data_IF_492768055774
#
_entry.id   IF_492768055774
#
_cell.length_a   1.000
_cell.length_b   1.000
_cell.length_c   1.000
_cell.angle_alpha   90.00
_cell.angle_beta   90.00
_cell.angle_gamma   90.00
#
_symmetry.space_group_name_H-M   'P 1'
#
loop_
_entity.id
_entity.type
_entity.pdbx_description
1 polymer ?
#
# COMPACT_ATOMS: atom_id res chain seq x y z
N UNK A 1 -17.31 -3.55 -43.89
CA UNK A 1 -15.77 -3.46 -43.84
C UNK A 1 -15.51 -3.11 -42.64
N UNK A 2 -15.34 -3.66 -41.74
CA UNK A 2 -14.94 -4.07 -40.32
C UNK A 2 -13.87 -2.78 -39.18
N UNK A 3 -13.73 -1.66 -39.03
CA UNK A 3 -12.33 -1.26 -38.61
C UNK A 3 -13.38 -0.45 -37.40
N UNK A 4 -12.46 0.14 -35.75
CA UNK A 4 -13.09 0.68 -35.23
C UNK A 4 -13.37 0.41 -33.65
N UNK A 5 -12.85 -0.62 -33.41
CA UNK A 5 -12.81 -1.15 -32.50
C UNK A 5 -11.69 -2.07 -31.50
N UNK A 6 -10.74 -0.76 -31.50
CA UNK A 6 -9.62 -1.89 -30.81
C UNK A 6 -8.80 -0.55 -29.92
N UNK A 7 -9.58 0.03 -29.22
CA UNK A 7 -9.23 1.46 -28.10
C UNK A 7 -10.04 1.22 -26.90
N UNK A 8 -9.38 0.40 -26.59
CA UNK A 8 -10.80 0.09 -24.99
C UNK A 8 -10.29 -0.86 -23.59
N UNK A 9 -9.02 -1.69 -24.39
CA UNK A 9 -8.38 -2.68 -23.12
C UNK A 9 -7.68 -2.19 -21.90
N UNK A 10 -6.28 -1.43 -22.69
CA UNK A 10 -5.43 -1.43 -22.03
C UNK A 10 -5.83 0.07 -20.95
N UNK A 11 -6.28 1.05 -21.38
CA UNK A 11 -7.07 2.39 -20.19
C UNK A 11 -7.95 2.02 -19.30
N UNK A 12 -8.50 0.71 -19.55
CA UNK A 12 -9.32 0.26 -18.14
C UNK A 12 -8.50 -0.23 -17.19
N UNK A 13 -7.21 -1.31 -17.73
CA UNK A 13 -7.01 -1.80 -16.53
C UNK A 13 -5.69 -0.78 -16.09
N UNK A 14 -5.27 0.18 -16.29
CA UNK A 14 -4.73 1.34 -15.03
C UNK A 14 -5.32 1.87 -14.65
N UNK A 15 -6.62 2.06 -14.61
CA UNK A 15 -7.38 3.26 -14.23
C UNK A 15 -8.19 2.97 -12.77
N UNK A 16 -8.44 1.26 -12.90
CA UNK A 16 -9.00 0.64 -11.99
C UNK A 16 -8.28 0.98 -10.23
N UNK A 17 -7.27 1.82 -10.46
CA UNK A 17 -6.64 1.40 -8.57
C UNK A 17 -6.88 2.72 -8.09
N UNK A 18 -7.15 3.73 -8.78
CA UNK A 18 -6.94 4.97 -8.02
C UNK A 18 -8.26 5.58 -7.47
N UNK A 19 -8.94 4.51 -7.21
CA UNK A 19 -10.02 4.59 -5.97
C UNK A 19 -10.27 3.38 -5.54
N UNK A 20 -9.46 2.44 -5.87
CA UNK A 20 -9.73 0.71 -5.61
C UNK A 20 -9.27 0.75 -3.95
N UNK A 21 -10.53 0.58 -3.06
CA UNK A 21 -9.86 -0.28 -1.82
C UNK A 21 -9.78 -1.61 -1.65
N UNK A 22 -8.80 -2.56 -1.52
CA UNK A 22 -8.61 -4.01 -1.07
C UNK A 22 -9.70 -4.32 -0.33
N UNK A 23 -10.61 -5.68 -0.72
CA UNK A 23 -11.55 -6.05 0.32
C UNK A 23 -10.52 -6.21 1.60
N UNK A 24 -10.97 -6.09 3.17
CA UNK A 24 -10.24 -5.60 4.36
C UNK A 24 -11.30 -6.77 4.98
N UNK A 25 -10.77 -7.45 5.68
CA UNK A 25 -11.84 -8.39 6.39
C UNK A 25 -13.22 -7.19 6.91
N UNK A 26 -14.25 -7.75 7.35
CA UNK A 26 -15.25 -7.08 7.60
C UNK A 26 -15.08 -6.65 9.26
N UNK A 27 -14.40 -7.72 9.75
CA UNK A 27 -13.56 -7.60 11.36
C UNK A 27 -12.13 -7.26 10.90
N UNK A 28 -11.78 -6.65 11.39
CA UNK A 28 -9.91 -6.44 11.49
C UNK A 28 -9.24 -6.96 12.68
N UNK A 29 -8.96 -8.74 12.65
CA UNK A 29 -8.59 -9.19 14.17
C UNK A 29 -7.15 -8.64 14.62
N UNK A 30 -6.24 -8.03 13.52
CA UNK A 30 -5.24 -7.34 13.99
C UNK A 30 -5.06 -5.97 14.42
N UNK A 31 -6.27 -5.25 14.07
CA UNK A 31 -6.10 -3.88 15.11
C UNK A 31 -6.45 -3.63 16.29
N UNK A 32 -5.39 -3.01 16.91
CA UNK A 32 -5.82 -2.79 18.17
C UNK A 32 -7.15 -3.20 18.72
N UNK A 33 -8.16 -2.73 18.23
CA UNK A 33 -9.36 -2.74 18.79
C UNK A 33 -10.23 -4.21 18.95
N UNK A 34 -9.99 -5.11 18.18
CA UNK A 34 -10.07 -6.49 18.45
C UNK A 34 -9.85 -7.10 20.03
N UNK A 35 -8.81 -6.68 20.31
CA UNK A 35 -8.15 -6.93 21.46
C UNK A 35 -9.48 -6.76 22.73
N UNK A 36 -9.90 -5.70 22.51
CA UNK A 36 -10.71 -4.93 23.04
C UNK A 36 -12.27 -5.88 23.24
N UNK A 37 -12.84 -5.93 21.88
CA UNK A 37 -14.15 -6.91 21.75
C UNK A 37 -13.72 -8.42 22.38
N UNK A 38 -12.39 -8.71 22.36
CA UNK A 38 -12.43 -10.15 23.12
C UNK A 38 -12.30 -10.03 24.72
N UNK A 39 -12.10 -8.44 24.97
CA UNK A 39 -12.06 -8.71 26.67
C UNK A 39 -12.85 -8.40 27.46
N UNK A 40 -13.87 -7.54 26.32
CA UNK A 40 -14.92 -6.12 27.15
C UNK A 40 -15.95 -6.48 26.69
N UNK A 41 -16.13 -6.63 25.05
CA UNK A 41 -17.51 -6.76 24.45
C UNK A 41 -17.84 -8.02 24.14
N UNK A 42 -18.63 -8.11 22.51
CA UNK A 42 -18.92 -9.15 22.46
C UNK A 42 -19.11 -8.75 20.87
N UNK A 43 -18.24 -10.28 19.67
CA UNK A 43 -18.95 -10.57 18.44
C UNK A 43 -20.35 -10.88 18.62
N UNK A 44 -21.07 -10.37 17.41
CA UNK A 44 -22.56 -11.10 17.55
C UNK A 44 -23.06 -11.65 16.05
N UNK A 45 -23.28 -12.13 15.36
CA UNK A 45 -23.60 -12.65 14.09
C UNK A 45 -25.12 -12.60 14.17
N UNK A 46 -25.62 -11.27 13.37
CA UNK A 46 -27.13 -11.62 13.76
C UNK A 46 -27.71 -10.80 12.44
N UNK A 47 -29.28 -11.47 12.23
CA UNK A 47 -29.79 -10.74 10.83
C UNK A 47 -30.72 -9.29 11.21
N UNK A 48 -30.36 -8.71 10.40
CA UNK A 48 -31.09 -6.74 10.14
C UNK A 48 -32.68 -7.49 10.29
N UNK A 49 -33.77 -6.90 10.88
CA UNK A 49 -35.01 -7.47 11.12
C UNK A 49 -35.64 -6.16 11.00
N UNK A 50 -35.16 -5.30 11.13
CA UNK A 50 -35.62 -3.71 11.29
C UNK A 50 -34.20 -2.67 10.77
N UNK A 51 -34.49 -1.48 9.55
CA UNK A 51 -33.41 -0.73 9.48
C UNK A 51 -34.15 0.47 9.31
N UNK A 52 -33.67 1.77 9.70
CA UNK A 52 -34.38 3.19 9.44
C UNK A 52 -33.47 3.90 9.28
N UNK A 53 -33.12 4.88 8.29
CA UNK A 53 -32.19 6.15 8.34
C UNK A 53 -33.10 7.21 9.32
N UNK A 54 -31.44 8.09 10.07
CA UNK A 54 -32.23 9.02 10.99
C UNK A 54 -32.16 10.40 10.48
N UNK A 55 -31.72 10.45 9.00
CA UNK A 55 -31.51 11.72 8.28
C UNK A 55 -30.42 12.37 8.86
N UNK A 56 -29.69 11.89 9.83
CA UNK A 56 -28.56 12.30 9.87
C UNK A 56 -27.22 12.25 9.19
N UNK A 57 -26.83 13.05 8.67
CA UNK A 57 -25.15 13.31 7.41
C UNK A 57 -24.25 13.96 8.44
N UNK A 58 -22.91 13.48 7.86
CA UNK A 58 -21.86 14.38 8.97
C UNK A 58 -22.02 15.63 7.94
N UNK A 59 -22.61 16.75 8.65
CA UNK A 59 -23.05 18.15 8.10
C UNK A 59 -21.72 18.72 7.75
N UNK A 60 -20.50 18.74 8.80
CA UNK A 60 -19.36 19.24 9.00
C UNK A 60 -18.54 18.99 7.83
N UNK A 61 -18.90 17.85 7.24
CA UNK A 61 -17.42 17.00 6.37
C UNK A 61 -16.51 16.81 6.91
N UNK A 62 -16.19 16.64 8.37
CA UNK A 62 -14.83 16.10 9.29
C UNK A 62 -14.52 14.80 8.78
N UNK A 63 -15.24 13.95 8.54
CA UNK A 63 -14.98 13.01 7.99
C UNK A 63 -15.14 12.47 6.29
N UNK A 64 -14.30 12.49 5.93
CA UNK A 64 -13.90 11.98 4.42
C UNK A 64 -13.85 9.98 4.51
N UNK A 65 -14.40 8.96 4.49
CA UNK A 65 -15.90 9.40 3.90
C UNK A 65 -17.20 9.44 4.53
N UNK A 66 -18.17 9.62 3.50
CA UNK A 66 -19.35 10.12 4.06
C UNK A 66 -19.92 8.95 5.08
N UNK A 67 -20.35 8.93 6.05
CA UNK A 67 -21.11 8.21 6.95
C UNK A 67 -22.40 8.48 7.47
N UNK A 68 -23.57 7.92 7.21
CA UNK A 68 -24.46 7.34 7.34
C UNK A 68 -24.96 6.96 9.00
N UNK A 69 -25.91 8.00 9.71
CA UNK A 69 -26.61 7.13 10.61
C UNK A 69 -27.73 6.32 10.96
N UNK A 70 -27.92 5.15 11.02
CA UNK A 70 -29.15 3.91 10.95
C UNK A 70 -29.44 4.04 12.25
N UNK A 71 -31.11 3.52 12.80
CA UNK A 71 -31.32 2.98 14.16
C UNK A 71 -31.93 1.42 13.29
N UNK A 72 -31.37 0.08 13.85
CA UNK A 72 -31.82 -0.81 13.45
C UNK A 72 -32.36 -1.90 14.26
N UNK A 73 -32.77 -3.24 14.29
CA UNK A 73 -32.70 -4.18 15.45
C UNK A 73 -32.44 -5.21 14.63
N UNK A 74 -31.24 -6.17 15.16
CA UNK A 74 -30.46 -7.41 14.48
C UNK A 74 -31.61 -8.25 15.37
N UNK A 75 -31.89 -9.51 15.06
CA UNK A 75 -32.00 -10.84 15.52
C UNK A 75 -30.54 -11.74 15.72
N UNK A 76 -30.59 -11.82 17.12
CA UNK A 76 -29.04 -12.46 17.24
C UNK A 76 -29.45 -13.98 16.98
N UNK A 77 -28.42 -13.83 15.76
CA UNK A 77 -28.26 -15.64 15.73
C UNK A 77 -27.16 -16.56 16.65
N UNK A 78 -26.53 -15.86 16.66
CA UNK A 78 -25.11 -16.28 17.56
C UNK A 78 -24.07 -15.27 18.36
N UNK A 79 -23.61 -15.71 19.80
CA UNK A 79 -22.25 -15.20 19.98
C UNK A 79 -21.00 -16.08 19.04
N UNK A 80 -20.31 -14.77 18.51
CA UNK A 80 -18.67 -15.12 18.21
C UNK A 80 -17.56 -16.39 18.82
N UNK A 81 -17.42 -14.65 19.73
CA UNK A 81 -16.71 -14.85 20.93
C UNK A 81 -16.70 -13.17 21.47
N UNK A 82 -16.07 -13.26 22.76
CA UNK A 82 -16.01 -12.53 24.13
C UNK A 82 -17.29 -12.41 25.20
N UNK A 83 -17.92 -11.93 25.37
CA UNK A 83 -18.43 -11.90 26.86
C UNK A 83 -19.98 -12.79 26.63
N UNK A 84 -20.35 -13.57 27.44
CA UNK A 84 -22.08 -14.14 27.05
C UNK A 84 -23.06 -13.04 27.04
N UNK A 85 -23.84 -12.60 25.52
CA UNK A 85 -25.23 -12.61 25.20
C UNK A 85 -26.27 -13.42 25.11
N UNK A 86 -27.68 -12.77 26.35
CA UNK A 86 -28.21 -13.98 26.38
C UNK A 86 -29.66 -13.17 26.14
N UNK A 87 -29.49 -12.00 24.91
CA UNK A 87 -31.02 -11.54 24.47
C UNK A 87 -31.17 -12.32 23.06
N UNK A 88 -32.01 -12.45 22.56
CA UNK A 88 -32.10 -12.62 21.22
C UNK A 88 -32.68 -11.98 20.33
N UNK A 89 -33.15 -10.64 20.38
CA UNK A 89 -33.11 -9.41 19.98
C UNK A 89 -32.24 -7.77 20.49
N UNK A 90 -31.14 -7.38 19.90
CA UNK A 90 -30.78 -6.20 19.84
C UNK A 90 -31.17 -5.29 18.94
N UNK A 91 -32.07 -3.87 19.98
CA UNK A 91 -32.12 -2.30 19.45
C UNK A 91 -31.26 -2.02 19.57
N UNK A 92 -30.59 -1.09 17.78
CA UNK A 92 -29.48 -0.02 17.83
C UNK A 92 -29.83 1.21 17.66
N UNK A 93 -30.02 1.94 19.03
CA UNK A 93 -30.33 3.59 18.46
C UNK A 93 -30.01 4.57 17.81
N UNK A 94 -28.58 4.36 17.63
CA UNK A 94 -28.05 4.68 16.78
C UNK A 94 -26.43 3.98 15.97
N UNK A 95 -26.28 3.89 14.71
CA UNK A 95 -25.54 3.22 14.10
C UNK A 95 -24.90 3.84 13.14
N UNK A 96 -23.28 4.48 12.96
CA UNK A 96 -22.39 5.12 11.73
C UNK A 96 -22.07 3.82 10.80
N UNK A 97 -22.46 3.69 9.47
CA UNK A 97 -21.46 3.35 8.65
C UNK A 97 -21.53 4.03 7.70
N UNK A 98 -19.57 3.75 7.41
CA UNK A 98 -19.74 4.31 5.57
C UNK A 98 -20.25 4.06 4.46
N UNK A 99 -20.65 4.55 4.18
CA UNK A 99 -21.38 4.50 2.93
C UNK A 99 -21.12 3.80 1.95
N UNK A 100 -19.84 4.05 1.34
CA UNK A 100 -18.94 3.25 0.62
C UNK A 100 -18.24 1.59 0.83
N UNK A 101 -18.15 1.28 2.10
CA UNK A 101 -17.61 0.32 2.44
C UNK A 101 -18.62 -0.71 3.25
N UNK A 102 -20.00 -1.05 2.76
CA UNK A 102 -20.73 -1.92 3.44
C UNK A 102 -20.53 -2.79 2.29
N UNK A 103 -20.87 -3.45 0.98
CA UNK A 103 -20.86 -4.34 0.74
C UNK A 103 -19.85 -3.70 -1.00
N UNK A 104 -18.25 -3.68 -0.59
CA UNK A 104 -17.73 -3.24 -2.04
C UNK A 104 -17.27 -4.36 -3.08
N UNK A 105 -18.86 -5.35 -3.29
CA UNK A 105 -19.03 -6.38 -3.88
C UNK A 105 -19.61 -6.35 -5.27
N UNK A 106 -20.46 -5.17 -5.55
CA UNK A 106 -20.44 -4.79 -6.66
C UNK A 106 -20.51 -3.09 -7.28
N UNK A 107 -20.28 -2.74 -8.44
CA UNK A 107 -20.84 -1.11 -8.65
C UNK A 107 -22.07 -0.55 -8.40
N UNK A 108 -22.75 -1.15 -7.74
CA UNK A 108 -24.19 -0.49 -6.97
C UNK A 108 -23.47 -0.83 -5.78
N UNK A 109 -22.48 0.58 -5.06
CA UNK A 109 -23.23 0.07 -3.53
C UNK A 109 -24.54 0.23 -2.47
N UNK A 110 -24.61 -1.18 -2.29
CA UNK A 110 -25.44 -1.64 -1.69
C UNK A 110 -26.08 -1.48 -0.45
N UNK A 111 -26.77 -0.55 0.05
CA UNK A 111 -26.74 -0.22 1.65
C UNK A 111 -27.26 -1.39 2.04
N UNK A 112 -27.00 -1.43 3.84
CA UNK A 112 -27.69 -2.57 4.85
C UNK A 112 -28.88 -2.46 4.37
N UNK A 113 -29.83 -3.78 4.14
CA UNK A 113 -31.36 -4.16 4.70
C UNK A 113 -31.56 -4.98 5.31
N UNK A 114 -33.00 -4.97 5.20
CA UNK A 114 -34.06 -6.40 5.84
C UNK A 114 -33.34 -7.11 5.44
N UNK A 115 -32.94 -8.49 6.46
CA UNK A 115 -32.70 -9.97 5.99
C UNK A 115 -31.09 -9.99 5.60
N UNK A 116 -30.05 -9.00 6.11
CA UNK A 116 -28.53 -9.21 5.75
C UNK A 116 -28.58 -9.69 6.88
N UNK A 117 -27.51 -11.01 6.53
CA UNK A 117 -26.58 -11.37 8.25
C UNK A 117 -25.38 -10.19 8.01
N UNK A 118 -25.11 -9.97 9.59
CA UNK A 118 -24.37 -8.78 9.93
C UNK A 118 -23.26 -9.52 11.20
N UNK A 119 -22.23 -8.94 11.07
CA UNK A 119 -21.05 -9.48 12.40
C UNK A 119 -21.26 -7.80 12.98
N UNK A 120 -21.78 -7.69 14.11
CA UNK A 120 -21.63 -6.73 15.43
C UNK A 120 -20.94 -6.53 16.19
N UNK A 121 -20.21 -5.38 16.35
CA UNK A 121 -19.73 -5.59 17.75
C UNK A 121 -20.44 -5.00 19.15
N UNK A 122 -21.02 -5.69 20.06
CA UNK A 122 -21.29 -4.78 21.33
C UNK A 122 -20.18 -4.85 22.67
N UNK A 123 -21.11 -3.86 23.03
CA UNK A 123 -19.84 -2.61 24.10
C UNK A 123 -21.57 -2.65 25.00
N UNK A 124 -21.07 -3.28 26.46
CA UNK A 124 -21.86 -2.58 27.45
C UNK A 124 -22.42 -0.91 27.53
N UNK A 125 -23.53 -0.33 27.52
CA UNK A 125 -23.40 1.23 27.87
C UNK A 125 -22.67 2.33 27.93
N UNK A 126 -22.24 1.82 29.10
CA UNK A 126 -20.95 2.37 29.73
C UNK A 126 -20.04 2.60 29.27
N UNK A 127 -19.56 1.73 27.87
CA UNK A 127 -18.18 1.59 27.42
C UNK A 127 -18.44 1.56 26.14
N UNK A 128 -19.89 1.79 25.45
CA UNK A 128 -20.41 2.55 24.04
C UNK A 128 -19.77 3.43 23.52
N UNK A 129 -18.94 3.18 22.50
CA UNK A 129 -18.14 4.67 21.57
C UNK A 129 -18.63 4.05 20.58
N UNK A 130 -20.00 5.02 20.04
CA UNK A 130 -20.48 4.55 18.37
C UNK A 130 -19.16 4.55 17.42
N UNK A 131 -18.15 5.24 17.02
CA UNK A 131 -17.14 5.02 16.17
C UNK A 131 -16.33 3.98 16.10
N UNK A 132 -16.32 2.77 17.25
CA UNK A 132 -15.41 1.70 17.76
C UNK A 132 -16.12 0.46 17.15
N UNK A 133 -17.54 0.62 16.93
CA UNK A 133 -18.19 -0.68 16.60
C UNK A 133 -18.15 -0.79 15.16
N UNK A 134 -17.62 -2.69 15.05
CA UNK A 134 -17.52 -3.35 14.03
C UNK A 134 -19.18 -3.16 13.49
N UNK A 135 -19.82 -3.03 12.20
CA UNK A 135 -20.76 -3.20 11.53
C UNK A 135 -20.39 -3.94 10.25
N UNK A 136 -19.98 -4.98 9.56
CA UNK A 136 -19.89 -5.47 8.32
C UNK A 136 -21.00 -6.92 8.09
N UNK A 137 -20.84 -6.72 7.00
CA UNK A 137 -21.88 -8.18 6.19
C UNK A 137 -20.86 -9.63 6.84
N UNK A 138 -21.49 -10.36 7.25
CA UNK A 138 -21.22 -11.88 7.26
C UNK A 138 -21.00 -12.54 6.29
N UNK A 139 -20.14 -12.53 5.64
CA UNK A 139 -18.89 -13.75 4.63
C UNK A 139 -19.05 -14.64 5.26
N UNK A 140 -19.21 -16.01 4.58
CA UNK A 140 -19.11 -17.38 4.83
C UNK A 140 -17.54 -17.68 5.41
N UNK A 141 -16.63 -17.09 4.43
CA UNK A 141 -14.94 -17.09 4.51
C UNK A 141 -14.79 -15.96 6.13
N UNK A 142 -15.37 -14.96 6.18
CA UNK A 142 -15.02 -14.36 7.73
C UNK A 142 -15.65 -15.40 8.90
N UNK A 143 -16.97 -15.49 8.62
CA UNK A 143 -17.43 -16.28 9.74
C UNK A 143 -16.41 -17.89 9.79
N UNK A 144 -15.99 -18.07 8.80
CA UNK A 144 -14.77 -19.62 9.03
C UNK A 144 -13.87 -19.24 9.43
N UNK A 145 -13.54 -17.90 9.76
CA UNK A 145 -11.71 -17.23 9.96
C UNK A 145 -12.84 -16.74 11.55
N UNK A 146 -13.31 -16.62 11.66
CA UNK A 146 -13.75 -15.99 13.10
C UNK A 146 -13.78 -17.05 14.05
N UNK A 147 -14.69 -18.13 13.39
CA UNK A 147 -14.83 -19.50 14.28
C UNK A 147 -13.48 -20.27 14.84
N UNK A 148 -12.51 -20.01 13.66
CA UNK A 148 -11.13 -20.64 13.84
C UNK A 148 -10.33 -20.10 15.41
N UNK A 149 -10.82 -18.60 14.98
CA UNK A 149 -10.13 -17.51 15.90
C UNK A 149 -11.14 -18.01 17.43
N UNK A 150 -12.00 -18.46 17.43
CA UNK A 150 -12.83 -18.17 18.84
C UNK A 150 -12.45 -19.73 19.57
N UNK A 151 -12.19 -20.52 18.06
CA UNK A 151 -11.99 -21.83 18.95
C UNK A 151 -10.81 -22.40 19.30
N UNK A 152 -9.76 -21.19 18.63
CA UNK A 152 -8.32 -21.32 19.43
C UNK A 152 -8.30 -20.61 20.76
N UNK A 153 -9.25 -19.48 20.92
CA UNK A 153 -9.31 -18.77 22.10
C UNK A 153 -9.78 -19.79 23.40
N UNK A 154 -10.94 -20.33 23.20
CA UNK A 154 -11.53 -21.28 24.12
C UNK A 154 -11.34 -22.58 24.14
N UNK A 155 -9.72 -22.91 23.70
CA UNK A 155 -9.04 -24.52 23.92
C UNK A 155 -8.72 -24.07 24.80
N UNK A 156 -8.96 -25.49 26.12
CA UNK A 156 -8.37 -25.70 27.37
C UNK A 156 -7.23 -25.83 27.61
N UNK A 157 -6.46 -26.71 26.48
CA UNK A 157 -5.22 -26.72 26.57
C UNK A 157 -3.75 -25.67 25.97
N UNK A 158 -3.26 -24.96 26.73
CA UNK A 158 -2.21 -24.00 26.18
C UNK A 158 -1.35 -24.18 25.26
N UNK A 159 -0.83 -25.15 25.43
CA UNK A 159 0.05 -25.73 24.53
C UNK A 159 -0.42 -26.33 22.97
N UNK A 160 -1.91 -26.85 23.20
CA UNK A 160 -2.89 -27.18 21.80
C UNK A 160 -3.01 -26.25 20.88
N UNK A 161 -3.76 -25.07 21.41
CA UNK A 161 -3.94 -23.30 21.17
C UNK A 161 -2.30 -22.86 20.68
N UNK A 162 -1.61 -22.38 21.34
CA UNK A 162 -0.18 -22.40 20.58
C UNK A 162 0.14 -23.17 19.63
N UNK A 163 0.06 -24.25 19.47
CA UNK A 163 0.58 -25.30 18.45
C UNK A 163 0.02 -24.68 17.15
N UNK A 164 -1.85 -24.88 17.25
CA UNK A 164 -2.66 -24.11 15.99
C UNK A 164 -1.97 -22.78 16.11
N UNK A 165 -1.76 -21.79 16.95
CA UNK A 165 -1.62 -20.68 16.26
C UNK A 165 -0.53 -20.88 15.48
N UNK A 166 0.76 -21.43 15.86
CA UNK A 166 2.19 -21.94 14.93
C UNK A 166 2.27 -22.23 13.75
N UNK A 167 0.62 -23.52 13.57
CA UNK A 167 0.62 -24.11 12.40
C UNK A 167 -0.18 -22.79 11.83
N UNK A 168 -1.14 -21.82 12.51
CA UNK A 168 -1.80 -20.83 11.63
C UNK A 168 -1.16 -19.92 11.09
N UNK A 169 0.33 -19.57 11.95
CA UNK A 169 0.78 -18.93 10.35
C UNK A 169 1.24 -19.18 9.33
N UNK A 170 0.97 -20.33 8.79
CA UNK A 170 1.37 -20.81 7.64
C UNK A 170 0.10 -21.04 6.75
N UNK A 171 -0.65 -20.76 7.28
CA UNK A 171 -2.27 -20.73 6.44
C UNK A 171 -2.35 -20.26 5.30
N UNK A 172 -2.76 -20.76 4.31
CA UNK A 172 -3.42 -19.87 2.84
C UNK A 172 -4.68 -18.89 3.09
N UNK A 173 -5.47 -18.62 3.94
CA UNK A 173 -5.79 -17.68 4.44
C UNK A 173 -5.15 -16.38 5.20
N UNK A 174 -4.43 -15.31 4.09
CA UNK A 174 -3.50 -14.30 4.73
C UNK A 174 -4.07 -13.56 6.15
N UNK A 175 -5.64 -13.54 6.52
CA UNK A 175 -5.54 -12.11 7.08
C UNK A 175 -5.95 -13.49 8.19
N UNK A 176 -5.70 -15.08 8.23
CA UNK A 176 -5.65 -15.30 10.09
C UNK A 176 -4.57 -15.89 9.81
N UNK A 177 -3.47 -15.89 8.91
CA UNK A 177 -2.24 -16.34 9.10
C UNK A 177 -1.32 -14.99 9.60
N UNK A 178 -1.75 -13.55 9.29
CA UNK A 178 -1.54 -12.75 9.89
C UNK A 178 -1.81 -12.46 11.40
N UNK A 179 -3.28 -13.00 11.66
CA UNK A 179 -3.63 -12.62 12.82
C UNK A 179 -2.58 -13.81 14.11
N UNK A 180 -2.80 -14.68 13.43
CA UNK A 180 -1.62 -15.61 14.36
C UNK A 180 -0.57 -15.26 14.65
N UNK A 181 0.16 -14.45 13.28
CA UNK A 181 2.01 -14.13 13.38
C UNK A 181 1.68 -12.99 14.47
N UNK A 182 0.56 -12.07 14.82
CA UNK A 182 0.54 -11.11 15.60
C UNK A 182 0.18 -11.63 16.84
N UNK A 183 -0.45 -12.99 17.01
CA UNK A 183 -0.72 -13.22 18.75
C UNK A 183 0.38 -14.31 18.97
N UNK A 184 1.94 -14.33 17.73
CA UNK A 184 2.51 -14.77 18.19
C UNK A 184 3.66 -14.05 18.41
N UNK A 185 3.39 -12.77 18.98
CA UNK A 185 4.27 -12.03 19.39
C UNK A 185 4.69 -12.25 20.96
N UNK A 186 6.48 -11.93 20.73
CA UNK A 186 7.36 -12.51 22.11
C UNK A 186 6.49 -11.67 23.35
N UNK A 187 6.73 -12.11 24.55
CA UNK A 187 5.84 -11.56 25.93
C UNK A 187 7.00 -10.02 25.95
N UNK A 188 7.99 -9.84 25.68
CA UNK A 188 8.81 -9.06 26.11
C UNK A 188 8.44 -7.68 25.13
N UNK A 189 7.92 -7.90 24.08
CA UNK A 189 7.73 -6.95 22.88
C UNK A 189 6.50 -6.41 23.19
N UNK A 190 5.60 -6.90 23.74
CA UNK A 190 4.18 -6.63 24.06
C UNK A 190 3.59 -5.90 25.59
N UNK A 191 3.51 -4.06 25.29
CA UNK A 191 3.21 -4.00 26.49
C UNK A 191 1.70 -3.54 26.48
N UNK A 192 1.24 -3.58 25.06
CA UNK A 192 -0.62 -3.10 25.82
C UNK A 192 -1.08 -4.73 26.66
N UNK A 193 -1.79 -3.84 27.50
CA UNK A 193 -2.54 -4.74 28.77
C UNK A 193 -3.50 -5.07 28.15
N UNK A 194 -4.48 -4.99 26.85
CA UNK A 194 -5.62 -5.32 26.47
C UNK A 194 -4.92 -6.55 25.51
N UNK A 195 -4.01 -6.14 24.95
CA UNK A 195 -3.41 -7.56 24.59
C UNK A 195 -3.04 -8.55 25.08
N UNK A 196 -2.23 -8.19 25.87
CA UNK A 196 -1.69 -9.44 27.20
C UNK A 196 -2.72 -10.09 27.67
N UNK A 197 -4.34 -9.23 27.98
CA UNK A 197 -4.83 -10.24 28.29
C UNK A 197 -6.11 -10.78 27.72
N UNK A 198 -6.07 -10.40 26.18
CA UNK A 198 -6.85 -11.18 25.42
C UNK A 198 -6.15 -12.71 24.87
N UNK A 199 -4.77 -12.41 24.51
CA UNK A 199 -3.54 -13.39 24.08
C UNK A 199 -2.71 -14.06 24.68
N UNK A 200 -2.76 -13.68 26.33
CA UNK A 200 -1.30 -13.90 26.92
C UNK A 200 -1.79 -15.39 27.48
N UNK A 201 -2.81 -15.82 27.34
CA UNK A 201 -3.09 -17.64 27.60
C UNK A 201 -2.11 -18.13 26.40
N UNK A 202 -2.95 -18.14 25.13
CA UNK A 202 -2.70 -18.91 24.97
C UNK A 202 -1.23 -18.73 23.61
N UNK A 203 -0.79 -17.61 23.74
CA UNK A 203 0.70 -17.17 23.14
C UNK A 203 1.64 -17.41 24.27
N UNK A 204 1.57 -17.48 25.58
CA UNK A 204 2.65 -18.07 26.47
C UNK A 204 3.75 -19.02 26.39
N UNK A 205 2.84 -20.31 25.67
CA UNK A 205 4.22 -21.35 25.22
C UNK A 205 4.63 -21.20 24.11
N UNK A 206 4.73 -19.94 23.31
CA UNK A 206 5.01 -19.78 21.69
C UNK A 206 6.48 -18.95 22.24
N UNK A 207 7.71 -20.07 21.96
CA UNK A 207 8.98 -19.18 22.25
C UNK A 207 9.24 -18.32 20.99
N UNK A 208 10.30 -17.11 21.13
CA UNK A 208 11.08 -16.20 20.10
C UNK A 208 11.26 -17.00 19.25
N UNK A 209 12.27 -18.34 19.03
CA UNK A 209 12.32 -18.84 18.13
C UNK A 209 11.78 -19.47 17.10
N UNK A 210 10.28 -20.31 18.19
CA UNK A 210 9.50 -21.13 17.32
C UNK A 210 8.94 -19.87 16.00
N UNK A 211 8.36 -18.53 16.60
CA UNK A 211 8.13 -17.42 15.78
C UNK A 211 9.10 -16.89 15.11
N UNK A 212 10.06 -16.88 15.17
CA UNK A 212 11.18 -16.24 14.65
C UNK A 212 11.36 -17.64 12.68
N UNK A 213 11.21 -18.74 13.00
CA UNK A 213 11.34 -19.74 12.13
C UNK A 213 10.05 -19.73 11.49
N UNK A 214 8.76 -19.28 11.91
CA UNK A 214 7.91 -19.37 10.92
C UNK A 214 7.94 -18.10 9.90
N UNK A 215 8.37 -16.97 10.70
CA UNK A 215 8.38 -16.03 9.56
C UNK A 215 9.67 -16.15 8.78
N UNK A 216 10.36 -16.79 9.14
CA UNK A 216 11.76 -17.56 7.79
C UNK A 216 11.29 -18.37 6.93
N UNK A 217 10.55 -19.02 7.23
CA UNK A 217 9.79 -20.16 6.16
C UNK A 217 8.45 -19.27 5.27
N UNK A 218 7.85 -18.55 6.11
CA UNK A 218 7.17 -17.38 5.17
C UNK A 218 7.51 -16.83 4.34
N UNK A 219 9.13 -16.18 4.95
CA UNK A 219 9.80 -15.55 4.23
C UNK A 219 10.39 -15.92 2.92
N UNK A 220 11.01 -17.21 2.76
CA UNK A 220 11.30 -18.43 1.85
C UNK A 220 10.48 -18.46 1.01
N UNK A 221 8.94 -18.74 1.51
CA UNK A 221 7.68 -19.10 0.28
C UNK A 221 7.63 -18.47 -0.43
N UNK A 222 7.74 -18.36 -1.92
CA UNK A 222 6.95 -17.47 -3.17
C UNK A 222 6.10 -17.37 -3.36
N UNK A 223 5.27 -18.21 -3.00
CA UNK A 223 3.73 -18.26 -2.65
C UNK A 223 3.06 -17.35 -1.58
N UNK A 224 3.84 -16.54 -0.24
CA UNK A 224 3.73 -16.39 0.60
C UNK A 224 2.44 -15.07 0.41
N UNK A 225 1.02 -14.74 0.78
CA UNK A 225 0.71 -13.53 0.22
C UNK A 225 0.90 -12.40 0.85
N UNK A 226 0.79 -11.71 -0.07
CA UNK A 226 1.55 -9.97 -0.11
C UNK A 226 1.75 -9.54 1.06
N UNK A 227 0.51 -9.66 1.89
CA UNK A 227 -0.01 -8.83 3.35
C UNK A 227 0.87 -9.95 4.19
N UNK A 228 1.09 -11.09 4.19
CA UNK A 228 1.50 -12.06 4.85
C UNK A 228 3.43 -11.52 4.96
N UNK A 229 3.87 -11.46 4.10
CA UNK A 229 5.24 -11.63 3.88
C UNK A 229 5.75 -10.08 4.01
N UNK A 230 5.14 -8.66 3.62
CA UNK A 230 5.01 -7.55 4.37
C UNK A 230 5.05 -7.71 5.57
N UNK A 231 4.29 -8.12 6.68
CA UNK A 231 4.11 -7.81 7.74
C UNK A 231 5.00 -9.34 8.41
N UNK A 232 5.67 -10.37 7.66
CA UNK A 232 6.92 -11.21 8.13
C UNK A 232 7.79 -10.24 8.16
N UNK A 233 8.43 -9.97 6.79
CA UNK A 233 9.63 -9.11 6.63
C UNK A 233 9.77 -7.93 7.73
N UNK A 234 9.07 -7.26 8.41
CA UNK A 234 8.93 -6.01 9.53
C UNK A 234 9.26 -6.99 10.47
N UNK A 235 8.71 -7.45 10.95
CA UNK A 235 8.68 -8.85 12.09
C UNK A 235 10.64 -8.96 12.19
N UNK A 236 10.89 -9.86 10.87
CA UNK A 236 12.17 -9.95 10.73
C UNK A 236 13.12 -8.78 11.00
N UNK A 237 13.14 -7.77 10.20
CA UNK A 237 13.92 -6.43 10.25
C UNK A 237 13.94 -5.44 11.61
N UNK A 238 12.78 -5.59 12.37
CA UNK A 238 13.16 -4.58 13.07
C UNK A 238 14.00 -6.10 14.30
N UNK A 239 14.58 -6.70 14.14
CA UNK A 239 15.55 -7.58 14.89
C UNK A 239 17.15 -7.31 14.18
N UNK A 240 17.77 -7.33 15.12
CA UNK A 240 19.47 -7.41 15.34
C UNK A 240 19.74 -8.39 14.47
N UNK A 241 19.38 -8.50 12.68
CA UNK A 241 19.71 -9.95 12.23
C UNK A 241 21.59 -9.60 11.85
N UNK A 242 22.15 -10.82 12.02
CA UNK A 242 23.47 -11.20 11.33
C UNK A 242 23.32 -10.62 9.86
N UNK A 243 24.68 -10.51 9.62
CA UNK A 243 25.31 -10.68 8.63
C UNK A 243 24.80 -11.57 7.39
N UNK A 244 24.65 -12.78 7.74
CA UNK A 244 24.11 -14.01 7.30
C UNK A 244 22.67 -14.01 7.05
N UNK A 245 22.13 -13.39 7.80
CA UNK A 245 20.34 -13.59 7.89
C UNK A 245 19.88 -12.28 7.02
N UNK A 246 20.84 -11.04 6.84
CA UNK A 246 20.62 -9.92 6.35
C UNK A 246 20.77 -10.24 4.85
N UNK A 247 21.61 -10.94 4.53
CA UNK A 247 22.12 -11.80 2.92
C UNK A 247 20.62 -12.75 2.64
N UNK A 248 20.63 -13.52 3.68
CA UNK A 248 19.78 -14.43 3.24
C UNK A 248 18.31 -13.58 3.29
N UNK A 249 18.38 -13.32 3.52
CA UNK A 249 16.12 -12.05 3.73
C UNK A 249 16.55 -11.36 2.11
N UNK A 250 18.02 -10.58 1.91
CA UNK A 250 17.85 -9.94 0.41
C UNK A 250 17.71 -10.68 -0.46
N UNK A 251 18.25 -12.55 -0.55
CA UNK A 251 18.16 -13.54 -1.64
C UNK A 251 16.23 -14.22 -1.59
N UNK A 252 15.44 -13.87 -0.16
CA UNK A 252 14.22 -13.97 -0.41
C UNK A 252 13.31 -12.81 -0.70
N UNK A 253 14.06 -11.64 -0.74
CA UNK A 253 13.25 -10.18 -1.86
C UNK A 253 13.60 -10.56 -3.04
N UNK A 254 14.55 -10.95 -3.48
CA UNK A 254 15.01 -11.51 -4.97
C UNK A 254 14.40 -12.27 -5.45
N UNK A 255 14.12 -13.45 -4.91
CA UNK A 255 13.04 -14.64 -5.03
C UNK A 255 11.55 -14.00 -5.21
N UNK A 256 11.01 -13.41 -4.37
CA UNK A 256 9.65 -12.93 -4.37
C UNK A 256 9.63 -11.71 -5.42
N UNK A 257 10.64 -10.58 -5.85
CA UNK A 257 10.39 -10.37 -7.12
C UNK A 257 10.27 -10.79 -8.07
N UNK A 258 10.86 -12.52 -8.29
CA UNK A 258 10.71 -13.14 -9.56
C UNK A 258 9.60 -13.58 -9.46
N UNK A 259 8.47 -14.27 -8.42
CA UNK A 259 7.58 -14.92 -8.34
C UNK A 259 6.40 -13.60 -8.57
N UNK A 260 6.83 -12.57 -8.01
CA UNK A 260 5.54 -11.77 -8.66
C UNK A 260 5.64 -11.07 -10.21
N UNK A 261 6.59 -11.13 -10.42
CA UNK A 261 7.04 -11.06 -12.08
C UNK A 261 6.24 -12.14 -12.64
N UNK A 262 6.02 -13.14 -12.92
CA UNK A 262 5.48 -14.27 -13.19
C UNK A 262 3.91 -14.55 -12.49
N UNK A 263 3.64 -13.81 -11.78
CA UNK A 263 1.76 -13.32 -11.52
C UNK A 263 0.65 -12.83 -12.45
N UNK A 264 -0.03 -14.16 -12.66
CA UNK A 264 -1.12 -13.82 -14.06
C UNK A 264 -2.46 -13.26 -13.05
N UNK A 265 -2.71 -12.72 -11.77
CA UNK A 265 -3.91 -12.50 -10.78
C UNK A 265 -4.80 -11.47 -11.54
N UNK A 266 -6.04 -12.17 -11.72
CA UNK A 266 -6.90 -11.08 -12.37
C UNK A 266 -7.89 -10.73 -10.82
N UNK A 267 -7.47 -10.72 -9.92
CA UNK A 267 -8.08 -10.04 -8.34
C UNK A 267 -7.60 -9.02 -8.10
N UNK A 268 -8.42 -8.06 -8.20
CA UNK A 268 -7.83 -6.42 -7.97
C UNK A 268 -7.38 -6.55 -6.20
N UNK A 269 -7.53 -7.04 -5.54
CA UNK A 269 -7.17 -7.17 -4.28
C UNK A 269 -5.41 -7.82 -4.17
N UNK A 270 -5.25 -8.56 -4.74
CA UNK A 270 -3.74 -9.36 -5.07
C UNK A 270 -2.99 -8.87 -5.79
N UNK A 271 -3.65 -7.69 -6.90
CA UNK A 271 -3.03 -6.87 -7.60
C UNK A 271 -2.51 -5.10 -6.87
N UNK A 272 -3.02 -5.08 -5.87
CA UNK A 272 -3.08 -4.19 -4.97
C UNK A 272 -1.99 -4.11 -3.86
N UNK A 273 -2.44 -5.56 -3.26
CA UNK A 273 -1.19 -6.05 -2.48
C UNK A 273 0.12 -6.31 -3.02
N UNK A 274 0.50 -6.67 -3.96
CA UNK A 274 1.68 -7.39 -4.91
C UNK A 274 2.34 -5.55 -5.14
N UNK A 275 1.38 -4.51 -5.73
CA UNK A 275 2.21 -3.49 -5.82
C UNK A 275 2.53 -2.82 -5.12
N UNK A 276 1.89 -2.63 -3.56
CA UNK A 276 2.24 -2.12 -2.79
C UNK A 276 3.56 -2.95 -2.28
N UNK A 277 3.82 -4.32 -2.00
CA UNK A 277 4.60 -5.21 -1.73
C UNK A 277 5.79 -5.03 -2.71
N UNK A 278 6.00 -4.59 -3.73
CA UNK A 278 6.49 -4.38 -5.07
C UNK A 278 7.79 -2.84 -4.51
N UNK A 279 6.82 -1.86 -3.68
CA UNK A 279 7.09 -0.20 -3.52
C UNK A 279 7.72 -0.94 -2.01
N UNK A 280 7.50 -1.77 -1.40
CA UNK A 280 7.81 -2.21 -0.10
C UNK A 280 9.64 -2.58 0.21
N UNK A 281 9.44 -3.71 -1.06
CA UNK A 281 10.84 -4.29 -0.76
C UNK A 281 11.61 -3.23 -1.84
N UNK A 282 11.28 -2.47 -2.18
CA UNK A 282 12.99 -1.37 -3.28
C UNK A 282 12.84 -0.24 -1.94
N UNK A 283 11.32 0.14 -1.53
CA UNK A 283 12.12 1.38 -0.86
C UNK A 283 12.83 0.92 0.71
N UNK A 284 12.28 -0.20 1.63
CA UNK A 284 12.48 -0.81 2.50
C UNK A 284 13.44 -1.92 2.32
N UNK A 285 12.93 -3.26 2.23
CA UNK A 285 13.44 -4.11 1.95
C UNK A 285 15.06 -3.76 1.71
N UNK A 286 15.59 -3.40 0.10
CA UNK A 286 17.02 -3.20 -0.25
C UNK A 286 17.28 -2.03 0.60
N UNK A 287 17.08 -1.45 1.62
CA UNK A 287 17.61 -0.08 1.45
C UNK A 287 18.77 0.45 2.42
N UNK A 288 19.06 -1.17 3.18
CA UNK A 288 20.58 -1.37 3.46
C UNK A 288 20.99 -2.61 2.78
N UNK A 289 20.81 -3.19 1.45
CA UNK A 289 21.04 -4.41 0.81
C UNK A 289 22.37 -3.80 -0.10
N UNK A 290 23.92 -5.02 -0.14
CA UNK A 290 24.68 -4.08 -0.68
C UNK A 290 24.60 -4.45 -2.18
N UNK A 291 25.28 -3.96 -2.64
CA UNK A 291 25.64 -3.32 -4.40
C UNK A 291 25.37 -4.16 -5.04
N UNK A 292 25.58 -5.67 -4.70
CA UNK A 292 25.53 -6.48 -5.55
C UNK A 292 23.93 -7.37 -5.80
N UNK A 293 23.57 -7.25 -4.52
CA UNK A 293 22.08 -7.51 -4.20
C UNK A 293 21.05 -6.35 -4.70
N UNK A 294 21.12 -5.13 -4.94
CA UNK A 294 20.16 -3.83 -6.01
C UNK A 294 20.60 -4.51 -7.15
N UNK A 295 21.58 -4.09 -7.67
CA UNK A 295 21.93 -4.67 -9.49
C UNK A 295 21.20 -5.71 -9.68
N UNK A 296 21.00 -7.08 -8.76
CA UNK A 296 20.41 -8.30 -9.00
C UNK A 296 18.20 -7.81 -9.30
N UNK A 297 18.17 -7.00 -7.97
CA UNK A 297 16.98 -6.35 -8.15
C UNK A 297 16.31 -5.64 -8.76
N UNK A 298 17.36 -4.83 -9.84
CA UNK A 298 17.20 -4.04 -10.73
C UNK A 298 17.07 -4.72 -11.77
N UNK A 299 17.51 -5.59 -12.23
CA UNK A 299 17.65 -6.65 -13.05
C UNK A 299 16.37 -7.36 -13.28
N UNK A 300 15.99 -7.66 -12.29
CA UNK A 300 14.10 -8.33 -12.24
C UNK A 300 13.14 -6.55 -12.66
N UNK A 301 13.27 -5.90 -11.64
CA UNK A 301 12.47 -4.97 -12.19
C UNK A 301 12.59 -4.32 -13.79
N UNK A 302 13.76 -4.55 -14.00
CA UNK A 302 14.11 -4.38 -15.51
C UNK A 302 12.77 -5.53 -16.61
N UNK A 303 13.08 -7.20 -16.35
CA UNK A 303 12.13 -7.63 -16.75
C UNK A 303 10.95 -7.31 -16.95
N UNK A 304 10.58 -7.20 -15.79
CA UNK A 304 8.71 -6.78 -15.44
C UNK A 304 8.57 -5.72 -16.21
N UNK A 305 9.51 -4.45 -16.16
CA UNK A 305 9.38 -3.34 -17.25
C UNK A 305 9.21 -3.59 -18.52
N UNK A 306 9.38 -4.65 -18.91
CA UNK A 306 9.57 -4.75 -20.62
C UNK A 306 8.85 -6.11 -20.67
N UNK A 307 8.20 -6.39 -19.95
CA UNK A 307 7.11 -7.43 -20.51
C UNK A 307 5.59 -6.53 -20.44
N UNK A 308 5.11 -6.82 -21.39
CA UNK A 308 3.44 -6.06 -21.85
C UNK A 308 2.92 -6.79 -20.99
N UNK A 309 3.18 -8.21 -20.26
CA UNK A 309 1.89 -8.83 -19.83
C UNK A 309 1.82 -8.89 -18.33
N UNK A 310 2.75 -8.07 -17.90
CA UNK A 310 3.82 -8.08 -16.78
C UNK A 310 2.22 -7.02 -15.92
N UNK A 311 1.46 -7.24 -15.03
CA UNK A 311 0.82 -6.73 -14.41
C UNK A 311 0.81 -5.99 -13.51
N UNK A 312 2.10 -5.75 -12.68
CA UNK A 312 2.64 -4.99 -12.04
C UNK A 312 4.18 -4.24 -12.88
N UNK A 313 4.26 -4.20 -14.15
CA UNK A 313 5.24 -3.30 -14.86
C UNK A 313 5.39 -2.12 -14.10
N UNK A 314 4.29 -1.06 -14.25
CA UNK A 314 4.16 0.39 -13.42
C UNK A 314 4.76 0.03 -12.09
N UNK A 315 4.18 -0.74 -11.37
CA UNK A 315 5.20 -0.19 -10.15
C UNK A 315 6.58 -0.72 -10.17
N UNK A 316 7.41 -1.61 -11.15
CA UNK A 316 8.38 -1.40 -11.43
C UNK A 316 9.09 -0.49 -11.96
N UNK A 317 8.57 0.25 -12.79
CA UNK A 317 8.95 1.52 -13.63
C UNK A 317 8.80 2.91 -12.53
N UNK A 318 8.06 2.85 -11.94
CA UNK A 318 7.93 4.23 -10.89
C UNK A 318 8.77 3.76 -9.54
N UNK A 319 8.97 2.40 -8.91
CA UNK A 319 9.74 2.61 -7.74
C UNK A 319 11.17 1.87 -7.54
N UNK A 320 11.72 1.51 -8.99
CA UNK A 320 13.36 1.70 -9.66
C UNK A 320 14.41 2.20 -8.87
N UNK A 321 13.68 3.50 -8.95
CA UNK A 321 14.65 4.97 -8.32
C UNK A 321 15.10 4.83 -6.72
N UNK A 322 14.22 4.12 -6.17
CA UNK A 322 14.36 3.84 -4.45
C UNK A 322 15.27 2.90 -3.95
N UNK A 323 16.17 1.79 -5.30
CA UNK A 323 17.33 1.22 -5.22
C UNK A 323 18.53 2.31 -4.89
N UNK A 324 17.90 3.22 -5.19
CA UNK A 324 19.47 4.41 -5.21
C UNK A 324 20.08 4.25 -3.90
N UNK A 325 21.50 4.46 -4.23
CA UNK A 325 22.52 4.68 -2.68
C UNK A 325 23.48 5.93 -2.91
N UNK A 326 23.11 7.32 -2.32
CA UNK A 326 24.35 7.77 -2.11
C UNK A 326 25.97 7.12 -1.72
N UNK A 327 26.43 7.82 -3.41
CA UNK A 327 28.18 7.37 -3.37
C UNK A 327 28.25 6.42 -3.96
N UNK A 328 27.36 5.52 -4.46
CA UNK A 328 27.28 4.40 -5.50
C UNK A 328 27.11 4.55 -6.64
N UNK A 329 28.38 5.16 -8.16
CA UNK A 329 28.34 5.62 -9.21
C UNK A 329 27.27 4.44 -10.18
N UNK A 330 27.81 3.25 -9.71
CA UNK A 330 27.48 2.49 -10.48
C UNK A 330 25.87 1.79 -10.63
N UNK A 331 25.47 2.40 -9.40
CA UNK A 331 24.30 1.69 -9.04
C UNK A 331 23.15 2.83 -10.04
N UNK A 332 24.23 4.44 -9.38
CA UNK A 332 23.63 5.32 -10.06
C UNK A 332 23.40 5.25 -12.01
N UNK A 333 24.63 4.85 -12.58
CA UNK A 333 24.53 4.76 -13.66
C UNK A 333 23.74 2.89 -14.33
N UNK A 334 23.56 2.36 -13.77
CA UNK A 334 22.60 1.28 -13.78
C UNK A 334 21.10 2.00 -13.92
N UNK A 335 20.85 2.81 -12.59
CA UNK A 335 18.82 3.23 -12.98
C UNK A 335 18.95 4.02 -14.40
N UNK A 336 19.66 4.75 -14.48
CA UNK A 336 19.25 6.24 -15.37
C UNK A 336 19.92 5.22 -16.58
N UNK A 337 20.25 3.91 -16.89
CA UNK A 337 20.27 3.21 -17.95
C UNK A 337 19.24 2.08 -18.12
N UNK A 338 18.82 2.03 -17.10
CA UNK A 338 16.61 1.11 -16.52
C UNK A 338 15.86 2.55 -17.19
N UNK A 339 15.97 3.54 -16.89
CA UNK A 339 14.94 4.48 -16.84
C UNK A 339 15.07 4.96 -18.76
N UNK A 340 16.59 4.55 -19.41
CA UNK A 340 16.45 5.52 -20.55
C UNK A 340 16.16 3.93 -21.67
N UNK A 341 16.59 2.55 -20.99
CA UNK A 341 15.43 1.26 -21.60
C UNK A 341 14.27 1.38 -21.71
N UNK A 342 13.75 1.83 -20.35
CA UNK A 342 12.34 1.99 -20.74
C UNK A 342 11.43 2.94 -20.96
N UNK A 343 11.95 4.07 -21.34
CA UNK A 343 11.43 4.92 -22.20
C UNK A 343 9.90 4.42 -22.66
N UNK A 344 9.14 5.28 -22.18
CA UNK A 344 7.73 5.08 -22.34
C UNK A 344 6.94 5.43 -23.98
N UNK A 345 7.66 6.68 -24.45
CA UNK A 345 7.17 7.45 -25.85
C UNK A 345 8.05 5.58 -26.91
N UNK A 346 8.67 4.94 -26.93
CA UNK A 346 8.72 4.36 -27.31
C UNK A 346 8.27 2.47 -27.15
N UNK A 347 7.59 2.87 -26.06
CA UNK A 347 6.31 1.49 -25.50
C UNK A 347 4.94 2.14 -25.72
N UNK A 348 4.86 2.68 -26.16
CA UNK A 348 3.34 3.00 -26.66
C UNK A 348 2.16 3.46 -25.00
N UNK A 349 2.74 3.85 -24.43
CA UNK A 349 2.28 3.70 -22.38
C UNK A 349 1.30 5.16 -22.49
N UNK A 350 0.28 4.64 -21.94
CA UNK A 350 -0.29 5.91 -21.47
C UNK A 350 0.07 7.01 -20.62
N UNK A 351 -1.31 7.91 -20.75
CA UNK A 351 -0.49 9.17 -19.55
C UNK A 351 0.13 9.23 -18.19
N UNK A 352 -0.91 7.79 -17.38
CA UNK A 352 -0.31 7.00 -16.50
C UNK A 352 0.99 6.61 -16.02
N UNK A 353 0.95 5.96 -16.95
CA UNK A 353 2.23 5.25 -17.11
C UNK A 353 3.55 6.83 -17.25
N UNK A 354 3.15 7.20 -18.15
CA UNK A 354 4.07 8.65 -18.43
C UNK A 354 4.76 9.44 -16.69
N UNK A 355 3.27 9.74 -16.37
CA UNK A 355 3.58 10.45 -15.21
C UNK A 355 4.44 9.31 -14.00
N UNK A 356 3.92 8.05 -14.04
CA UNK A 356 4.64 7.39 -12.82
C UNK A 356 6.44 7.01 -13.13
N UNK A 357 6.79 7.14 -14.89
CA UNK A 357 7.90 6.87 -15.02
C UNK A 357 8.56 7.96 -14.81
N UNK A 358 8.47 9.72 -15.15
CA UNK A 358 8.99 11.29 -15.05
C UNK A 358 8.84 11.13 -13.36
N UNK A 359 7.72 10.46 -12.64
CA UNK A 359 8.17 10.74 -11.42
C UNK A 359 9.26 9.81 -10.62
N UNK A 360 9.07 8.58 -10.98
CA UNK A 360 10.84 7.75 -10.60
C UNK A 360 11.93 8.51 -11.22
N UNK A 361 12.24 9.22 -12.55
CA UNK A 361 13.20 9.84 -13.11
C UNK A 361 13.52 10.98 -11.97
N UNK A 362 12.68 12.00 -11.39
CA UNK A 362 12.44 12.70 -10.76
C UNK A 362 13.16 12.34 -9.46
N UNK A 363 12.82 11.20 -9.11
CA UNK A 363 13.08 11.14 -7.34
C UNK A 363 14.75 10.62 -7.33
N UNK A 364 15.16 10.06 -8.72
CA UNK A 364 16.50 9.56 -8.90
C UNK A 364 17.56 10.97 -8.72
N UNK A 365 16.91 11.83 -9.93
CA UNK A 365 17.34 12.80 -10.18
C UNK A 365 17.97 13.78 -8.91
N UNK A 366 16.91 13.96 -8.19
CA UNK A 366 16.87 14.70 -6.84
C UNK A 366 17.74 14.11 -5.46
N UNK A 367 17.81 13.22 -5.65
CA UNK A 367 18.98 12.25 -4.71
C UNK A 367 19.69 11.84 -5.23
N UNK A 368 20.80 12.50 -6.29
CA UNK A 368 21.74 12.38 -6.98
C UNK A 368 22.32 13.67 -6.87
N UNK A 369 21.59 14.43 -7.05
CA UNK A 369 22.05 16.34 -7.44
C UNK A 369 22.01 16.51 -5.43
N UNK A 370 21.49 15.99 -4.98
CA UNK A 370 21.30 16.07 -3.24
C UNK A 370 22.68 15.36 -2.83
N UNK A 371 23.08 14.05 -3.05
CA UNK A 371 24.53 13.50 -2.85
C UNK A 371 25.71 14.38 -4.01
N UNK A 372 25.40 14.61 -4.59
CA UNK A 372 26.39 15.19 -5.66
C UNK A 372 26.83 16.58 -5.63
N UNK A 373 26.00 17.44 -4.73
CA UNK A 373 25.47 19.04 -4.79
C UNK A 373 25.74 19.33 -6.35
N UNK A 374 25.28 19.18 -7.21
CA UNK A 374 25.21 19.33 -8.34
C UNK A 374 23.99 18.85 -9.03
N UNK A 375 23.77 19.84 -10.14
CA UNK A 375 23.03 19.65 -11.36
C UNK A 375 23.13 17.97 -11.89
N UNK A 376 21.93 17.37 -11.95
CA UNK A 376 22.06 15.86 -12.72
C UNK A 376 22.23 16.19 -14.28
N UNK A 377 22.60 15.97 -14.86
CA UNK A 377 23.06 15.91 -16.16
C UNK A 377 21.82 14.76 -17.17
N UNK A 378 22.41 14.02 -16.84
CA UNK A 378 22.28 12.80 -17.67
C UNK A 378 20.29 12.48 -17.55
N UNK A 379 20.22 12.36 -16.15
CA UNK A 379 18.57 12.97 -16.11
C UNK A 379 18.15 14.00 -16.96
N UNK A 380 18.45 14.97 -17.20
CA UNK A 380 18.08 16.02 -17.81
C UNK A 380 17.95 15.88 -19.30
N UNK A 381 19.11 15.25 -19.56
CA UNK A 381 19.12 14.74 -21.29
C UNK A 381 17.99 13.51 -21.56
N UNK A 382 17.03 12.69 -20.54
CA UNK A 382 16.11 11.82 -20.67
C UNK A 382 15.06 12.68 -20.80
N UNK A 383 14.40 13.76 -19.82
CA UNK A 383 13.86 14.86 -19.34
C UNK A 383 13.63 15.40 -20.55
N UNK A 384 14.78 16.21 -21.19
CA UNK A 384 14.62 16.66 -22.77
C UNK A 384 14.03 15.93 -23.68
N UNK A 385 14.33 14.66 -23.62
CA UNK A 385 13.90 13.62 -24.77
C UNK A 385 12.46 13.52 -24.71
N UNK A 386 12.13 13.64 -23.57
CA UNK A 386 10.67 13.25 -23.45
C UNK A 386 9.61 14.72 -23.33
N UNK A 387 10.34 16.17 -23.81
CA UNK A 387 9.53 16.92 -23.77
C UNK A 387 9.82 17.16 -25.16
N UNK A 388 11.22 17.32 -26.19
CA UNK A 388 11.17 17.32 -27.68
C UNK A 388 10.49 16.56 -28.71
N UNK A 389 10.85 14.74 -27.92
CA UNK A 389 9.86 13.81 -29.19
C UNK A 389 8.76 12.81 -28.50
N UNK A 390 8.21 13.68 -27.59
CA UNK A 390 6.48 13.07 -27.12
C UNK A 390 5.86 13.57 -27.39
N UNK A 391 4.53 13.28 -27.55
CA UNK A 391 3.01 14.00 -27.49
C UNK A 391 2.67 15.00 -26.16
N UNK A 392 2.39 16.05 -26.97
CA UNK A 392 1.94 16.71 -26.46
C UNK A 392 1.66 16.88 -24.18
N UNK A 393 0.89 15.75 -24.21
CA UNK A 393 0.24 15.48 -22.94
C UNK A 393 1.75 15.11 -21.85
N UNK A 394 2.35 14.51 -22.27
CA UNK A 394 3.45 13.81 -21.85
C UNK A 394 4.60 14.80 -21.67
N UNK A 395 4.67 15.66 -23.02
CA UNK A 395 5.63 16.53 -23.14
C UNK A 395 5.17 18.09 -22.03
N UNK A 396 4.04 17.92 -21.79
CA UNK A 396 3.62 19.23 -20.81
C UNK A 396 4.04 18.52 -19.30
N UNK A 397 3.73 16.94 -18.73
CA UNK A 397 4.63 16.46 -17.65
C UNK A 397 5.71 16.39 -17.35
N UNK A 398 6.60 16.14 -18.55
CA UNK A 398 7.79 16.22 -18.25
C UNK A 398 8.56 17.49 -17.92
N UNK A 399 7.55 18.56 -18.72
CA UNK A 399 8.12 20.19 -18.28
C UNK A 399 7.47 20.72 -16.95
N UNK A 400 6.22 19.60 -16.45
CA UNK A 400 6.20 20.08 -14.94
C UNK A 400 7.13 19.30 -14.15
N UNK A 401 7.70 18.20 -14.21
CA UNK A 401 8.42 17.48 -13.52
C UNK A 401 10.09 18.60 -14.12
N UNK A 402 10.33 18.99 -14.37
CA UNK A 402 11.49 19.79 -14.75
C UNK A 402 11.79 20.61 -14.01
N UNK A 403 10.42 21.47 -13.48
CA UNK A 403 9.78 22.95 -12.74
C UNK A 403 10.23 22.18 -11.59
N UNK A 404 9.67 20.64 -11.23
CA UNK A 404 9.78 20.86 -9.73
C UNK A 404 11.00 20.26 -9.43
N UNK A 405 11.82 19.44 -10.09
CA UNK A 405 13.25 19.51 -9.71
C UNK A 405 14.41 20.93 -9.49
N UNK A 406 13.55 22.26 -10.82
CA UNK A 406 14.48 23.57 -10.39
C UNK A 406 14.03 23.96 -9.23
N UNK A 407 12.70 23.64 -8.62
CA UNK A 407 12.57 24.22 -7.61
C UNK A 407 13.13 23.29 -6.63
N UNK A 408 13.20 21.82 -6.46
CA UNK A 408 14.14 21.37 -5.81
C UNK A 408 15.77 21.81 -5.56
N UNK A 409 15.68 21.57 -6.36
CA UNK A 409 17.64 22.23 -6.43
C UNK A 409 17.90 23.85 -5.79
N UNK A 410 16.78 24.56 -6.14
CA UNK A 410 16.77 25.79 -5.50
C UNK A 410 16.56 25.98 -3.85
N UNK A 411 15.82 25.04 -3.50
CA UNK A 411 15.37 24.52 -1.81
C UNK A 411 16.70 24.15 -1.42
N UNK A 412 17.60 23.42 -2.45
CA UNK A 412 18.36 22.56 -1.69
C UNK A 412 19.82 23.30 -1.56
N UNK A 413 20.33 24.54 -2.01
CA UNK A 413 21.15 25.46 -2.82
C UNK A 413 21.92 24.79 -3.81
N UNK A 414 21.52 23.76 -4.55
CA UNK A 414 22.94 23.40 -5.78
C UNK A 414 22.35 24.60 -6.87
N UNK A 415 23.85 25.40 -7.11
CA UNK A 415 23.90 26.01 -8.18
C UNK A 415 23.30 25.47 -9.38
N UNK A 416 22.56 26.04 -10.28
CA UNK A 416 22.11 26.18 -12.19
C UNK A 416 22.00 27.18 -12.41
N UNK A 417 23.46 27.96 -12.70
CA UNK A 417 23.56 29.37 -13.26
C UNK A 417 22.33 29.73 -14.41
N UNK A 418 22.69 28.77 -14.74
CA UNK A 418 22.40 28.74 -16.49
C UNK A 418 20.65 28.33 -16.82
N UNK A 419 20.09 27.89 -15.58
CA UNK A 419 18.59 27.48 -15.66
C UNK A 419 17.52 27.87 -16.70
N UNK A 420 18.13 29.78 -16.96
CA UNK A 420 17.06 30.71 -17.58
C UNK A 420 17.32 30.31 -19.28
N UNK A 421 18.71 30.10 -19.30
CA UNK A 421 19.25 29.65 -20.80
C UNK A 421 18.78 28.58 -20.99
N UNK A 422 18.93 27.58 -20.31
CA UNK A 422 18.10 26.03 -20.47
C UNK A 422 16.84 25.95 -20.76
N UNK A 423 15.74 26.76 -20.13
CA UNK A 423 14.53 26.71 -20.66
C UNK A 423 14.49 27.24 -22.39
N UNK A 424 15.63 28.62 -22.93
CA UNK A 424 15.16 28.78 -23.51
C UNK A 424 15.67 28.24 -24.88
N UNK A 425 16.80 27.44 -24.84
CA UNK A 425 17.38 26.00 -25.69
C UNK A 425 15.92 24.83 -25.78
N UNK A 426 15.58 24.87 -24.99
CA UNK A 426 14.34 23.91 -25.13
C UNK A 426 13.15 24.62 -25.69
N UNK A 427 12.79 25.69 -25.59
CA UNK A 427 11.88 26.03 -26.40
C UNK A 427 12.00 26.25 -27.69
N UNK A 428 13.55 26.43 -28.04
CA UNK A 428 13.73 26.45 -29.50
C UNK A 428 13.67 25.01 -30.18
N UNK A 429 13.59 23.76 -29.70
CA UNK A 429 13.60 22.46 -30.05
C UNK A 429 12.45 21.66 -29.74
N UNK A 430 11.28 22.59 -29.08
CA UNK A 430 10.37 21.92 -29.29
C UNK A 430 9.34 22.00 -30.09
N UNK A 431 8.93 21.32 -30.75
CA UNK A 431 7.87 21.14 -31.85
C UNK A 431 6.34 22.04 -31.30
N UNK A 432 6.10 21.27 -30.13
CA UNK A 432 4.06 21.83 -29.93
C UNK A 432 4.61 23.36 -29.15
N UNK A 433 3.12 23.82 -30.04
CA UNK A 433 2.95 25.42 -29.38
C UNK A 433 2.99 25.51 -27.55
N UNK A 434 1.91 24.28 -27.13
CA UNK A 434 0.93 24.42 -26.04
C UNK A 434 2.55 24.05 -25.16
N UNK A 435 3.65 23.26 -25.50
CA UNK A 435 4.73 22.81 -25.01
C UNK A 435 5.53 23.79 -24.49
N UNK A 436 5.92 24.54 -25.96
CA UNK A 436 6.27 26.09 -26.04
C UNK A 436 5.95 27.07 -24.90
N UNK A 437 5.04 27.07 -24.81
CA UNK A 437 3.70 28.02 -23.95
C UNK A 437 4.38 27.58 -22.44
N UNK A 438 3.97 26.79 -22.12
CA UNK A 438 4.28 25.95 -20.42
C UNK A 438 5.86 26.37 -20.40
N UNK A 439 7.28 25.97 -20.90
CA UNK A 439 8.23 26.32 -21.05
C UNK A 439 8.80 27.77 -20.99
N UNK A 440 7.94 28.71 -21.62
CA UNK A 440 7.99 29.85 -21.45
C UNK A 440 7.58 30.67 -19.64
N UNK A 441 6.31 29.78 -19.80
CA UNK A 441 6.10 29.98 -18.19
C UNK A 441 6.58 29.19 -17.25
N UNK A 442 7.71 28.38 -16.99
CA UNK A 442 8.48 28.40 -16.42
C UNK A 442 9.85 28.89 -16.19
N UNK A 443 10.57 29.33 -17.30
CA UNK A 443 11.32 30.45 -17.87
C UNK A 443 10.87 31.21 -17.20
N UNK A 444 9.87 32.36 -17.02
CA UNK A 444 9.41 33.17 -16.57
C UNK A 444 9.50 32.90 -15.18
N UNK A 445 8.61 31.82 -14.40
CA UNK A 445 9.06 31.72 -13.16
C UNK A 445 10.43 31.81 -12.83
N UNK A 446 11.01 31.05 -13.06
CA UNK A 446 12.90 30.72 -12.83
C UNK A 446 14.10 31.99 -13.12
N UNK A 447 13.09 33.12 -14.15
CA UNK A 447 14.52 33.99 -14.68
C UNK A 447 13.40 35.21 -13.89
N UNK A 448 13.20 35.48 -13.34
CA UNK A 448 12.39 36.75 -12.21
C UNK A 448 13.69 36.75 -10.93
N UNK A 449 14.25 37.67 -10.82
CA UNK A 449 15.28 37.75 -9.84
C UNK A 449 15.33 37.70 -8.61
N UNK A 450 16.13 37.37 -7.62
CA UNK A 450 15.32 37.51 -6.04
C UNK A 450 15.45 38.85 -5.60
N UNK A 451 13.76 38.81 -4.81
CA UNK A 451 13.80 39.73 -3.65
C UNK A 451 15.02 40.12 -3.18
N UNK A 452 15.83 41.30 -3.50
CA UNK A 452 16.57 42.11 -2.97
C UNK A 452 15.65 42.97 -1.72
N UNK A 453 16.37 42.91 -0.50
CA UNK A 453 15.89 43.98 0.41
C UNK A 453 16.75 42.88 1.99
N UNK A 454 17.94 43.10 2.15
CA UNK A 454 18.85 43.42 3.17
C UNK A 454 18.43 44.95 3.47
N UNK A 455 18.06 45.44 4.81
CA UNK A 455 18.43 46.95 5.18
C UNK A 455 19.76 46.57 5.93
N UNK A 456 20.36 47.72 5.08
CA UNK A 456 22.15 47.63 5.65
C UNK A 456 21.74 48.92 6.81
N UNK A 457 21.78 48.75 8.04
CA UNK A 457 22.06 49.34 9.39
C UNK A 457 23.52 49.88 9.15
#
# INVERSE_FOLDING_TARGET
MLLTLCISATSARAQVLSGYRPRYPGVDPYGSRFTYLVNEGTLLLGTITQIEKTGKEDIDKWHHPDYIELRLTLAIDRVIFGKPFHEQTLKIESLWYVRDSWLAVSENKVPPQVGDKVLYSYFPPDKYYPREIFFAPASESELKRLDRIAEILTTRNDEQAAQRILVGCLDPDPFFARWCLSVSDAQDTVTDRNFLTAYGRVRAPITSEQKIDACWQLLKDPKCHSLVYEFVNYRLAARSLTNQEQLARFDCHLRRLEALSEMDSVSPDERYYGEREISFLVRTGYKSAPLSSRLEALQTLKRMAEDEECIFRLAAIRDACFLHEAGQPALSKALFQFYRDCRPAQMNLDRHTNYLYLGGLLNLMQDESKATKSVHHEGLQQVEAMISQSAMPVACSAVSRLCDYARFCEKEKIAWPDLPHYFEALIAITPDENVRNSLRNAAKQFGAAPRQEVPTF
#
